data_IF_056891692784
#
_entry.id   IF_056891692784
#
_cell.length_a   1.000
_cell.length_b   1.000
_cell.length_c   1.000
_cell.angle_alpha   90.00
_cell.angle_beta   90.00
_cell.angle_gamma   90.00
#
_symmetry.space_group_name_H-M   'P 1'
#
loop_
_entity.id
_entity.type
_entity.pdbx_description
1 polymer ?
#
# COMPACT_ATOMS: atom_id res chain seq x y z
N UNK A 1 -12.28 -24.96 16.43
CA UNK A 1 -11.87 -24.83 14.63
C UNK A 1 -12.42 -23.25 14.45
N UNK A 2 -12.25 -22.39 14.43
CA UNK A 2 -12.37 -20.66 14.82
C UNK A 2 -13.11 -20.13 13.67
N UNK A 3 -13.88 -20.09 12.85
CA UNK A 3 -14.80 -20.17 11.67
C UNK A 3 -14.66 -18.71 11.17
N UNK A 4 -13.01 -18.48 10.51
CA UNK A 4 -12.83 -16.86 10.20
C UNK A 4 -14.26 -16.63 9.33
N UNK A 5 -14.89 -15.45 9.17
CA UNK A 5 -16.07 -14.71 8.72
C UNK A 5 -15.30 -14.30 7.65
N UNK A 6 -15.45 -14.46 6.06
CA UNK A 6 -14.80 -13.97 4.98
C UNK A 6 -15.26 -12.39 4.96
N UNK A 7 -14.86 -11.52 5.32
CA UNK A 7 -15.34 -10.48 4.76
C UNK A 7 -14.83 -10.22 3.16
N UNK A 8 -15.15 -9.55 2.36
CA UNK A 8 -15.22 -9.28 1.05
C UNK A 8 -13.92 -8.61 1.08
N UNK A 9 -13.64 -7.64 2.12
CA UNK A 9 -12.11 -7.20 2.34
C UNK A 9 -10.68 -8.13 2.56
N UNK A 10 -10.98 -9.20 2.29
CA UNK A 10 -9.59 -10.33 2.10
C UNK A 10 -9.10 -10.42 0.53
N UNK A 11 -10.28 -9.89 -0.21
CA UNK A 11 -9.79 -10.00 -2.00
C UNK A 11 -9.50 -9.12 -2.29
N UNK A 12 -9.35 -7.88 -1.60
CA UNK A 12 -9.26 -6.79 -2.57
C UNK A 12 -8.00 -6.40 -2.50
N UNK A 13 -6.78 -6.07 -3.16
CA UNK A 13 -5.78 -5.62 -3.43
C UNK A 13 -5.35 -4.20 -2.15
N UNK A 14 -4.25 -4.62 -2.05
CA UNK A 14 -3.74 -3.53 -0.95
C UNK A 14 -3.10 -2.60 -1.42
N UNK A 15 -3.48 -1.39 -1.22
CA UNK A 15 -3.01 0.04 -1.79
C UNK A 15 -2.18 0.73 -1.27
N UNK A 16 -1.24 1.07 -1.76
CA UNK A 16 -0.12 1.86 -0.37
C UNK A 16 -0.08 3.51 -1.20
N UNK A 17 -0.26 4.97 -0.88
CA UNK A 17 -0.63 5.95 -0.53
C UNK A 17 0.29 6.48 -0.30
N UNK A 18 1.24 7.05 -1.09
CA UNK A 18 2.55 7.78 -0.48
C UNK A 18 2.53 8.91 -1.78
N UNK A 19 2.76 10.27 -0.67
CA UNK A 19 2.62 11.61 -1.67
C UNK A 19 3.89 11.65 -2.26
N UNK A 20 4.58 10.68 -3.01
CA UNK A 20 6.67 10.39 -3.30
C UNK A 20 7.22 12.01 -3.67
N UNK A 21 7.42 12.24 -1.97
CA UNK A 21 8.40 12.52 -1.77
C UNK A 21 8.67 14.16 -1.48
N UNK A 22 7.59 14.67 -1.23
CA UNK A 22 7.32 16.76 -1.53
C UNK A 22 8.16 17.08 -0.59
N UNK A 23 8.90 16.56 0.76
CA UNK A 23 9.22 16.68 1.62
C UNK A 23 9.92 15.72 2.86
N UNK A 24 11.10 15.57 3.52
CA UNK A 24 11.78 14.68 4.29
C UNK A 24 11.23 13.01 4.84
N UNK A 25 9.87 13.70 5.25
CA UNK A 25 8.47 12.95 5.60
C UNK A 25 8.21 11.96 4.48
N UNK A 26 8.06 12.60 3.32
CA UNK A 26 7.56 12.22 1.91
C UNK A 26 8.51 11.15 1.59
N UNK A 27 10.10 11.65 1.30
CA UNK A 27 11.12 10.79 1.15
C UNK A 27 11.07 9.25 1.78
N UNK A 28 11.16 9.46 2.47
CA UNK A 28 11.05 8.14 3.54
C UNK A 28 9.90 7.46 3.82
N UNK A 29 8.78 8.03 3.68
CA UNK A 29 7.66 7.28 2.85
C UNK A 29 7.59 6.53 1.41
N UNK A 30 8.33 7.32 1.22
CA UNK A 30 8.00 6.96 -0.47
C UNK A 30 9.34 5.70 -0.70
N UNK A 31 9.92 6.00 -0.33
CA UNK A 31 11.49 4.84 0.23
C UNK A 31 10.84 3.00 0.59
N UNK A 32 10.04 3.66 2.04
CA UNK A 32 9.07 2.60 2.23
C UNK A 32 8.11 2.11 1.40
N UNK A 33 7.23 2.75 1.03
CA UNK A 33 6.34 2.75 -0.44
C UNK A 33 7.15 1.88 -1.30
N UNK A 34 8.17 1.84 -1.63
CA UNK A 34 8.52 1.19 -2.88
C UNK A 34 9.22 -0.17 -2.44
N UNK A 35 9.40 -0.14 -1.52
CA UNK A 35 9.89 -1.36 -1.14
C UNK A 35 8.87 -2.70 -0.22
N UNK A 36 7.35 -1.89 0.44
CA UNK A 36 6.65 -2.72 0.21
C UNK A 36 6.11 -3.34 -1.14
N UNK A 37 5.78 -2.13 -2.26
CA UNK A 37 5.57 -2.46 -3.48
C UNK A 37 6.45 -3.85 -4.18
N UNK A 38 8.20 -4.02 -3.83
CA UNK A 38 8.83 -5.00 -4.15
C UNK A 38 8.67 -6.09 -3.90
N UNK A 39 8.75 -5.89 -2.34
CA UNK A 39 8.28 -7.12 -1.84
C UNK A 39 6.64 -7.89 -1.86
N UNK A 40 5.71 -7.05 -2.35
CA UNK A 40 4.77 -8.01 -3.01
C UNK A 40 4.15 -7.92 -2.15
N UNK A 41 3.97 -6.73 -1.10
CA UNK A 41 2.97 -6.54 0.19
C UNK A 41 1.46 -5.69 -0.55
N UNK A 42 1.49 -5.24 -1.59
CA UNK A 42 0.51 -4.30 -1.99
C UNK A 42 1.11 -3.48 -3.43
N UNK A 43 0.27 -2.56 -3.87
CA UNK A 43 0.61 -1.89 -5.13
C UNK A 43 0.65 -0.34 -4.71
N UNK A 44 1.47 -0.10 -5.25
CA UNK A 44 1.88 1.76 -4.85
C UNK A 44 0.70 2.13 -5.29
N UNK A 45 -0.17 3.60 -5.48
CA UNK A 45 -0.98 4.14 -6.34
C UNK A 45 -0.97 5.79 -5.35
N UNK A 46 -1.14 6.77 -6.94
CA UNK A 46 -1.59 7.86 -6.25
C UNK A 46 -3.00 7.91 -6.36
N UNK A 47 -3.99 9.11 -5.48
CA UNK A 47 -4.76 9.47 -5.35
C UNK A 47 -5.38 9.97 -6.72
N UNK A 48 -5.09 10.18 -7.99
CA UNK A 48 -5.02 10.22 -9.53
C UNK A 48 -5.38 9.38 -9.94
N UNK A 49 -5.30 7.83 -9.07
CA UNK A 49 -5.21 6.59 -9.74
C UNK A 49 -4.37 5.80 -11.13
N UNK A 50 -3.20 6.82 -10.41
CA UNK A 50 -2.34 6.15 -11.91
C UNK A 50 -1.19 5.78 -10.75
#
# INVERSE_FOLDING_TARGET
MSKKSACACGSAPKLIFACSGAADVGAVADQAARQMTRDGQGKMYCMAGI
#
